data_IF_823668665971
#
_entry.id   IF_823668665971
#
_cell.length_a   1.000
_cell.length_b   1.000
_cell.length_c   1.000
_cell.angle_alpha   90.00
_cell.angle_beta   90.00
_cell.angle_gamma   90.00
#
_symmetry.space_group_name_H-M   'P 1'
#
loop_
_entity.id
_entity.type
_entity.pdbx_description
1 polymer ?
#
# COMPACT_ATOMS: atom_id res chain seq x y z
N UNK A 1 -23.48 24.02 0.39
CA UNK A 1 -22.01 24.81 0.57
C UNK A 1 -21.25 23.07 1.09
N UNK A 2 -20.16 22.96 0.62
CA UNK A 2 -19.56 21.92 0.53
C UNK A 2 -18.22 21.88 1.85
N UNK A 3 -18.59 22.01 2.98
CA UNK A 3 -17.42 22.37 4.02
C UNK A 3 -16.07 21.35 4.11
N UNK A 4 -15.36 21.26 3.06
CA UNK A 4 -14.25 20.39 2.20
C UNK A 4 -13.39 21.66 1.89
N UNK A 5 -12.07 21.42 3.03
CA UNK A 5 -10.63 22.33 3.36
C UNK A 5 -10.06 21.05 2.30
N UNK A 6 -10.01 21.32 0.63
CA UNK A 6 -9.17 20.80 -0.12
C UNK A 6 -9.56 22.20 -1.52
N UNK A 7 -8.19 22.32 -2.04
CA UNK A 7 -8.29 22.96 -3.43
C UNK A 7 -9.48 22.21 -4.41
N UNK A 8 -9.38 21.19 -4.61
CA UNK A 8 -10.17 20.55 -5.62
C UNK A 8 -10.32 18.85 -5.71
N UNK A 9 -11.06 18.52 -5.90
CA UNK A 9 -11.33 16.84 -6.05
C UNK A 9 -10.40 16.09 -7.06
N UNK A 10 -9.82 16.94 -7.74
CA UNK A 10 -8.57 16.38 -9.07
C UNK A 10 -7.20 16.80 -8.20
N UNK A 11 -7.06 17.84 -7.16
CA UNK A 11 -5.98 18.04 -6.58
C UNK A 11 -5.35 17.29 -5.43
N UNK A 12 -6.68 17.40 -4.56
CA UNK A 12 -7.13 16.62 -3.20
C UNK A 12 -5.89 15.71 -3.08
N UNK A 13 -5.50 14.64 -3.88
CA UNK A 13 -4.83 13.21 -3.40
C UNK A 13 -3.56 13.83 -3.71
N UNK A 14 -3.32 14.30 -4.69
CA UNK A 14 -1.84 14.95 -4.70
C UNK A 14 -1.43 16.03 -3.83
N UNK A 15 -2.00 16.77 -3.36
CA UNK A 15 -2.07 17.97 -2.04
C UNK A 15 -1.87 17.02 -0.95
N UNK A 16 -2.87 15.71 -0.43
CA UNK A 16 -2.29 14.63 0.51
C UNK A 16 -0.67 14.50 0.55
N UNK A 17 -0.09 14.08 -0.72
CA UNK A 17 0.60 13.07 -1.03
C UNK A 17 1.98 14.35 -0.54
N UNK A 18 1.96 15.16 -1.12
CA UNK A 18 2.51 16.02 -0.97
C UNK A 18 2.92 16.77 1.08
N UNK A 19 2.04 16.74 1.47
CA UNK A 19 1.94 17.07 2.95
C UNK A 19 2.16 15.85 3.79
N UNK A 20 1.89 14.57 3.55
CA UNK A 20 2.43 13.62 4.20
C UNK A 20 4.09 13.41 4.02
N UNK A 21 4.90 13.72 2.61
CA UNK A 21 6.16 13.91 2.42
C UNK A 21 6.72 14.85 3.04
N UNK A 22 6.29 15.94 3.06
CA UNK A 22 6.31 16.65 3.72
C UNK A 22 6.63 16.42 5.85
N UNK A 23 5.80 16.19 6.34
CA UNK A 23 5.41 15.90 7.77
C UNK A 23 6.17 14.54 8.37
N UNK A 24 6.49 13.82 7.26
CA UNK A 24 7.15 12.26 7.67
C UNK A 24 8.84 11.94 6.76
N UNK A 25 9.89 13.10 7.15
CA UNK A 25 10.51 13.10 6.32
C UNK A 25 11.74 11.80 6.84
N UNK A 26 11.56 10.53 7.56
CA UNK A 26 12.03 9.60 8.30
C UNK A 26 11.76 7.86 7.05
N UNK A 27 10.29 8.82 6.28
CA UNK A 27 9.62 7.71 5.33
C UNK A 27 10.37 7.68 4.26
N UNK A 28 10.37 7.25 2.93
CA UNK A 28 10.43 7.19 1.54
C UNK A 28 9.46 7.35 1.21
N UNK A 29 9.19 8.65 0.69
CA UNK A 29 8.02 8.78 0.12
C UNK A 29 7.78 9.30 -1.41
N UNK A 30 7.18 8.58 -2.13
CA UNK A 30 7.31 8.80 -3.89
C UNK A 30 5.67 9.33 -4.15
N UNK A 31 5.98 11.00 -4.17
CA UNK A 31 4.78 11.99 -4.28
C UNK A 31 3.58 11.40 -5.69
N UNK A 32 4.91 11.00 -6.98
CA UNK A 32 4.12 10.75 -7.94
C UNK A 32 3.74 9.17 -8.39
N UNK A 33 4.50 8.63 -7.70
CA UNK A 33 3.72 6.89 -7.57
C UNK A 33 3.04 7.18 -6.11
N UNK A 34 2.65 7.47 -5.77
CA UNK A 34 1.72 7.85 -4.39
C UNK A 34 2.31 6.49 -3.23
N UNK A 35 3.19 6.34 -3.21
CA UNK A 35 3.86 5.34 -2.86
C UNK A 35 4.51 5.39 -1.38
N UNK A 36 4.38 5.22 -0.38
CA UNK A 36 5.09 5.56 0.99
C UNK A 36 5.62 4.04 1.70
N UNK A 37 6.98 4.12 2.20
CA UNK A 37 7.60 3.12 2.36
C UNK A 37 8.81 3.39 3.76
N UNK A 38 8.40 2.49 4.36
CA UNK A 38 9.71 2.15 5.41
C UNK A 38 11.02 1.70 4.69
N UNK A 39 12.14 3.10 4.74
CA UNK A 39 13.39 2.76 4.49
C UNK A 39 14.00 2.48 5.08
N UNK A 40 14.47 0.85 5.86
CA UNK A 40 15.40 0.20 6.89
C UNK A 40 15.29 -0.71 6.74
N UNK A 41 16.48 -1.55 7.10
CA UNK A 41 16.63 -2.31 7.38
C UNK A 41 16.13 -3.24 7.86
N UNK A 42 15.17 -4.49 7.93
CA UNK A 42 14.40 -5.03 8.60
C UNK A 42 14.85 -6.90 9.24
N UNK A 43 15.68 -6.79 8.71
CA UNK A 43 16.87 -8.09 9.22
C UNK A 43 15.64 -9.68 8.43
N UNK A 44 15.52 -9.32 7.24
CA UNK A 44 14.79 -10.68 6.32
C UNK A 44 13.07 -10.89 6.90
N UNK A 45 12.90 -9.70 7.89
CA UNK A 45 11.52 -10.12 8.52
C UNK A 45 10.70 -10.01 6.91
N UNK A 46 9.87 -10.59 6.73
CA UNK A 46 8.43 -10.52 6.24
C UNK A 46 7.84 -9.15 5.92
N UNK A 47 7.93 -8.41 4.82
CA UNK A 47 7.23 -7.29 4.07
C UNK A 47 5.67 -7.18 4.37
N UNK A 48 5.15 -6.33 5.57
CA UNK A 48 3.55 -6.12 5.17
C UNK A 48 3.41 -4.66 4.06
N UNK A 49 2.44 -5.24 3.44
CA UNK A 49 2.30 -4.41 2.10
C UNK A 49 0.66 -4.13 2.09
N UNK A 50 0.61 -3.10 1.91
CA UNK A 50 -1.06 -2.82 1.53
C UNK A 50 -1.38 -1.85 0.27
N UNK A 51 -2.04 -2.21 -0.50
CA UNK A 51 -2.61 -0.79 -1.30
C UNK A 51 -4.45 -0.46 -0.89
N UNK A 52 -4.73 0.56 -1.90
CA UNK A 52 -5.98 1.45 -2.14
C UNK A 52 -6.06 2.58 -2.22
N UNK A 53 -7.40 3.06 -2.53
CA UNK A 53 -7.86 4.50 -3.18
C UNK A 53 -7.69 5.52 -1.87
N UNK A 54 -7.52 6.50 -1.95
CA UNK A 54 -7.44 7.93 -1.17
C UNK A 54 -9.06 8.02 -0.63
N UNK A 55 -8.97 8.66 0.31
CA UNK A 55 -10.36 9.03 0.71
C UNK A 55 -10.66 7.82 2.48
N UNK A 56 -9.48 7.36 2.92
CA UNK A 56 -9.95 6.28 3.68
C UNK A 56 -8.84 6.84 4.85
N UNK A 57 -7.87 8.36 4.92
CA UNK A 57 -6.83 8.73 5.69
C UNK A 57 -7.55 8.87 7.17
N UNK A 58 -6.07 8.12 8.34
CA UNK A 58 -4.98 7.80 7.63
C UNK A 58 -4.90 6.37 7.58
N UNK A 59 -5.84 5.56 7.19
CA UNK A 59 -5.98 4.38 6.59
C UNK A 59 -4.85 4.20 5.19
N UNK A 60 -3.83 3.13 5.17
CA UNK A 60 -3.00 3.24 4.67
C UNK A 60 -1.21 3.28 4.78
N UNK A 61 -1.12 4.92 4.09
CA UNK A 61 -0.07 5.37 4.47
C UNK A 61 0.18 5.87 5.75
N UNK A 62 -0.75 5.87 7.25
CA UNK A 62 -0.25 6.56 8.07
C UNK A 62 0.31 5.26 8.87
N UNK A 63 -0.34 4.26 8.68
CA UNK A 63 0.56 2.69 9.10
C UNK A 63 1.37 2.51 8.48
N UNK A 64 2.52 2.53 7.79
CA UNK A 64 3.77 2.77 7.53
C UNK A 64 4.73 2.88 8.21
N UNK A 65 5.23 2.19 9.31
CA UNK A 65 6.14 2.33 10.24
C UNK A 65 6.48 0.82 10.96
N UNK A 66 7.86 0.95 11.79
CA UNK A 66 7.92 0.12 12.19
C UNK A 66 6.73 -1.05 13.29
N UNK A 67 6.96 -2.37 12.93
CA UNK A 67 6.14 -3.32 13.30
C UNK A 67 4.45 -3.53 12.79
N UNK A 68 4.61 -2.29 11.83
CA UNK A 68 3.21 -1.98 11.12
C UNK A 68 3.66 -2.42 9.45
N UNK A 69 2.57 -1.51 8.42
CA UNK A 69 3.19 -1.68 7.17
C UNK A 69 4.83 -1.57 7.06
N UNK A 70 5.15 -1.87 6.15
CA UNK A 70 6.31 -1.57 5.22
C UNK A 70 6.01 -0.67 4.16
N UNK A 71 5.09 -0.93 3.34
CA UNK A 71 4.71 -0.25 2.53
C UNK A 71 3.02 0.23 2.35
N UNK A 72 2.66 1.31 1.90
CA UNK A 72 1.47 1.63 1.15
C UNK A 72 1.64 1.85 -0.32
N UNK A 73 0.51 1.74 -1.03
CA UNK A 73 0.70 2.16 -2.36
C UNK A 73 -0.94 2.81 -2.66
N UNK A 74 -1.13 4.27 -2.94
CA UNK A 74 -1.94 4.89 -2.68
C UNK A 74 -2.78 4.57 -4.39
N UNK A 75 -4.04 4.55 -4.60
CA UNK A 75 -5.17 5.10 -5.80
C UNK A 75 -5.70 6.01 -5.78
N UNK A 76 -6.55 6.19 -6.89
CA UNK A 76 -6.84 7.58 -6.88
C UNK A 76 -7.79 7.77 -5.84
N UNK A 77 -9.12 8.87 -5.86
CA UNK A 77 -10.27 8.74 -4.56
C UNK A 77 -10.89 7.99 -5.05
N UNK A 78 -11.32 6.91 -3.95
CA UNK A 78 -12.04 5.93 -3.94
C UNK A 78 -11.82 4.92 -4.62
N UNK A 79 -10.21 4.83 -5.55
CA UNK A 79 -10.00 4.15 -6.18
C UNK A 79 -8.99 3.19 -6.41
N UNK A 80 -9.06 1.80 -6.13
CA UNK A 80 -7.41 0.87 -6.06
C UNK A 80 -6.41 1.53 -7.00
N UNK A 81 -5.12 1.50 -6.70
CA UNK A 81 -4.08 1.27 -7.73
C UNK A 81 -3.98 0.67 -8.93
N UNK A 82 -4.04 0.48 -9.45
CA UNK A 82 -3.74 -0.69 -11.31
C UNK A 82 -2.97 -1.54 -10.82
N UNK A 83 -3.33 -2.77 -11.09
CA UNK A 83 -2.05 -4.32 -10.54
C UNK A 83 -0.57 -3.72 -11.79
N UNK A 84 -0.23 -3.25 -12.25
CA UNK A 84 0.73 -2.27 -12.82
C UNK A 84 1.91 -1.60 -11.61
N UNK A 85 0.89 -0.74 -10.99
CA UNK A 85 1.59 0.06 -9.86
C UNK A 85 1.82 -0.55 -8.64
N UNK A 86 0.84 -1.52 -8.49
CA UNK A 86 1.17 -2.62 -7.44
C UNK A 86 2.43 -3.85 -7.65
N UNK A 87 2.18 -4.04 -8.68
CA UNK A 87 3.23 -5.29 -9.17
C UNK A 87 5.02 -4.42 -8.68
N UNK A 88 4.42 -3.23 -9.74
CA UNK A 88 5.97 -2.33 -9.89
C UNK A 88 6.26 -2.20 -8.06
N UNK A 89 5.48 -1.72 -7.21
CA UNK A 89 6.19 -1.87 -5.78
C UNK A 89 6.61 -2.76 -5.10
N UNK A 90 5.89 -4.05 -5.69
CA UNK A 90 6.31 -5.11 -5.23
C UNK A 90 7.42 -5.40 -5.05
N UNK A 91 7.80 -5.58 -6.76
CA UNK A 91 9.06 -6.33 -7.25
C UNK A 91 10.33 -4.86 -6.55
N UNK A 92 9.78 -3.21 -6.16
CA UNK A 92 11.22 -2.40 -5.76
C UNK A 92 11.00 -3.53 -4.34
N UNK A 93 10.13 -3.58 -3.63
CA UNK A 93 10.26 -4.27 -2.10
C UNK A 93 11.21 -5.22 -2.01
N UNK A 94 10.50 -6.41 -3.10
CA UNK A 94 11.60 -8.03 -3.21
C UNK A 94 12.92 -7.39 -3.25
N UNK A 95 13.33 -6.52 -3.82
CA UNK A 95 14.77 -6.28 -3.85
C UNK A 95 15.53 -5.71 -2.64
N UNK A 96 14.35 -4.93 -1.69
CA UNK A 96 15.45 -4.43 -0.58
C UNK A 96 15.26 -5.74 0.36
N UNK A 97 14.37 -6.72 0.45
CA UNK A 97 13.51 -7.58 1.42
C UNK A 97 13.80 -8.79 0.70
N UNK A 98 14.75 -9.64 1.53
CA UNK A 98 15.00 -11.34 1.15
C UNK A 98 13.56 -12.21 2.14
N UNK A 99 13.20 -11.44 3.03
CA UNK A 99 11.82 -12.11 3.84
C UNK A 99 10.75 -12.75 3.20
N UNK A 100 10.59 -11.96 2.19
CA UNK A 100 9.31 -12.38 1.20
C UNK A 100 8.50 -10.96 1.63
N UNK A 101 7.32 -10.96 0.96
CA UNK A 101 6.15 -10.05 1.32
C UNK A 101 4.61 -11.23 1.53
N UNK A 102 3.95 -10.14 2.54
CA UNK A 102 2.60 -10.31 2.59
C UNK A 102 1.46 -9.04 2.17
N UNK A 103 1.01 -9.47 1.57
CA UNK A 103 -0.06 -8.51 0.74
C UNK A 103 -1.32 -8.48 1.57
N UNK A 104 -1.91 -7.44 2.53
CA UNK A 104 -2.97 -6.78 3.31
C UNK A 104 -4.22 -6.54 2.27
N UNK A 105 -4.88 -7.23 1.90
CA UNK A 105 -5.89 -6.50 0.80
C UNK A 105 -7.14 -6.54 1.41
N UNK A 106 -7.95 -5.39 1.42
CA UNK A 106 -8.60 -4.93 1.31
C UNK A 106 -9.79 -5.29 0.88
N UNK A 107 -11.00 -6.24 1.80
CA UNK A 107 -11.81 -7.13 1.31
C UNK A 107 -13.26 -6.28 0.43
N UNK A 108 -12.24 -5.77 -0.90
CA UNK A 108 -13.64 -5.69 -2.00
C UNK A 108 -12.80 -5.91 -3.30
N UNK A 109 -13.94 -5.46 -3.95
CA UNK A 109 -13.99 -6.74 -5.69
C UNK A 109 -12.76 -5.88 -6.41
N UNK A 110 -12.44 -4.58 -6.17
CA UNK A 110 -11.47 -3.62 -6.63
C UNK A 110 -10.19 -3.77 -6.50
N UNK A 111 -9.81 -3.90 -5.04
CA UNK A 111 -8.52 -4.34 -4.25
C UNK A 111 -8.48 -5.54 -4.50
N UNK A 112 -9.29 -6.44 -4.28
CA UNK A 112 -9.01 -8.09 -4.71
C UNK A 112 -8.42 -8.31 -6.37
N UNK A 113 -9.16 -7.34 -6.89
CA UNK A 113 -8.85 -7.92 -8.66
C UNK A 113 -7.76 -7.74 -8.67
N UNK A 114 -7.04 -5.98 -8.32
CA UNK A 114 -5.90 -5.57 -8.66
C UNK A 114 -4.71 -6.40 -7.78
N UNK A 115 -5.03 -6.28 -6.45
CA UNK A 115 -3.72 -7.34 -6.11
C UNK A 115 -3.42 -8.73 -6.78
N UNK A 116 -4.44 -9.38 -6.83
CA UNK A 116 -4.71 -10.90 -7.66
C UNK A 116 -3.83 -10.67 -8.90
N UNK A 117 -4.08 -9.65 -9.79
CA UNK A 117 -3.45 -9.34 -11.26
C UNK A 117 -2.03 -9.18 -10.71
N UNK A 118 -1.77 -8.14 -9.42
CA UNK A 118 -0.18 -8.27 -9.36
C UNK A 118 0.35 -8.50 -8.55
N UNK A 119 0.00 -10.01 -8.03
CA UNK A 119 0.75 -11.07 -7.07
C UNK A 119 1.35 -12.50 -7.99
N UNK A 120 0.28 -12.44 -9.02
CA UNK A 120 0.32 -13.53 -10.00
C UNK A 120 1.78 -12.73 -10.79
N UNK A 121 1.50 -11.26 -11.16
CA UNK A 121 2.45 -10.87 -12.08
C UNK A 121 3.79 -11.19 -11.48
N UNK A 122 4.40 -10.79 -10.41
CA UNK A 122 5.43 -11.05 -9.37
C UNK A 122 5.57 -12.36 -8.91
N UNK A 123 4.78 -13.27 -9.01
CA UNK A 123 5.27 -14.62 -8.86
C UNK A 123 6.22 -15.17 -9.44
N UNK A 124 5.03 -14.73 -11.00
CA UNK A 124 6.18 -15.50 -12.35
C UNK A 124 7.78 -14.80 -12.33
N UNK A 125 7.74 -13.79 -11.72
CA UNK A 125 9.53 -13.16 -11.82
C UNK A 125 10.60 -13.86 -10.34
N UNK A 126 9.37 -14.52 -9.42
CA UNK A 126 10.12 -15.51 -8.77
C UNK A 126 10.13 -14.66 -7.20
N UNK A 127 9.33 -13.81 -7.34
CA UNK A 127 9.07 -13.10 -5.87
C UNK A 127 8.11 -13.99 -4.82
N UNK A 128 8.78 -13.98 -3.77
CA UNK A 128 7.88 -14.71 -2.79
C UNK A 128 6.71 -13.67 -2.20
N UNK A 129 5.90 -13.95 -2.45
CA UNK A 129 4.25 -13.09 -1.92
C UNK A 129 3.04 -14.19 -2.05
N UNK A 130 2.79 -14.06 -0.82
CA UNK A 130 1.27 -14.30 0.05
C UNK A 130 -0.10 -12.56 -0.38
N UNK A 131 -1.01 -13.17 -0.25
CA UNK A 131 -2.18 -12.24 -0.15
C UNK A 131 -2.95 -12.65 0.79
N UNK A 132 -3.67 -11.60 1.95
CA UNK A 132 -4.24 -12.20 2.80
C UNK A 132 -5.04 -11.59 2.39
N UNK A 133 -6.57 -11.45 2.57
CA UNK A 133 -8.14 -10.63 2.51
C UNK A 133 -8.30 -10.63 3.63
N UNK A 134 -8.99 -9.15 4.27
CA UNK A 134 -9.23 -8.87 5.27
C UNK A 134 -10.54 -9.86 5.96
N UNK A 135 -11.31 -10.75 5.07
CA UNK A 135 -12.20 -11.54 5.95
C UNK A 135 -11.58 -12.74 6.58
N UNK A 136 -10.78 -13.04 5.69
CA UNK A 136 -9.56 -14.22 6.73
C UNK A 136 -9.28 -14.07 7.79
N UNK A 137 -9.18 -12.84 8.43
CA UNK A 137 -8.86 -12.08 9.77
C UNK A 137 -10.02 -12.57 10.65
N UNK A 138 -10.79 -12.72 10.45
CA UNK A 138 -12.08 -13.10 11.53
C UNK A 138 -12.17 -14.47 11.47
N UNK A 139 -11.82 -15.75 10.84
CA UNK A 139 -12.06 -16.89 11.37
C UNK A 139 -10.89 -17.27 11.49
N UNK A 140 -9.97 -16.59 11.88
CA UNK A 140 -8.47 -17.08 12.86
C UNK A 140 -8.64 -17.13 14.37
N UNK A 141 -9.70 -15.90 14.55
CA UNK A 141 -9.99 -15.77 16.05
C UNK A 141 -11.06 -16.81 16.94
N UNK A 142 -11.68 -17.51 16.40
CA UNK A 142 -12.19 -18.73 16.65
C UNK A 142 -11.16 -19.76 17.29
N UNK A 143 -10.33 -19.49 18.41
CA UNK A 143 -9.96 -20.23 19.09
C UNK A 143 -10.30 -20.82 20.69
#
# INVERSE_FOLDING_TARGET
MVDVLMKSSESCVKGYWKGISTAYPGLFIDVESQTILLNKDRANRVALVSAGGAGHEPFGAGYVGENMLTAFIGGALFAAPTAGRISTALLNIAKLNKGGILAVIMNNTSDMLMFGLAIETVRVKGVQVSGMDMKQINHTTKM
#
